data_IF_680334054322
#
_entry.id   IF_680334054322
#
_cell.length_a   1.000
_cell.length_b   1.000
_cell.length_c   1.000
_cell.angle_alpha   90.00
_cell.angle_beta   90.00
_cell.angle_gamma   90.00
#
_symmetry.space_group_name_H-M   'P 1'
#
loop_
_entity.id
_entity.type
_entity.pdbx_description
1 polymer ?
#
# COMPACT_ATOMS: atom_id res chain seq x y z
N UNK A 1 5.30 -3.80 -16.03
CA UNK A 1 6.85 -3.89 -15.30
C UNK A 1 5.64 -5.00 -13.94
N UNK A 2 5.91 -5.74 -13.53
CA UNK A 2 5.34 -6.53 -12.75
C UNK A 2 4.65 -6.57 -11.56
N UNK A 3 3.45 -6.39 -11.03
CA UNK A 3 3.33 -6.49 -10.28
C UNK A 3 3.26 -7.35 -8.94
N UNK A 4 4.78 -8.13 -9.38
CA UNK A 4 4.99 -8.99 -8.84
C UNK A 4 6.47 -8.65 -7.67
N UNK A 5 7.14 -7.49 -8.19
CA UNK A 5 8.15 -6.85 -7.92
C UNK A 5 8.34 -6.21 -6.42
N UNK A 6 9.28 -6.77 -5.69
CA UNK A 6 9.14 -6.66 -4.14
C UNK A 6 9.93 -5.37 -3.70
N UNK A 7 9.62 -4.43 -3.68
CA UNK A 7 11.33 -3.71 -3.51
C UNK A 7 11.74 -4.21 -2.01
N UNK A 8 11.12 -4.69 -1.05
CA UNK A 8 11.78 -5.20 0.46
C UNK A 8 12.96 -5.70 -0.10
N UNK A 9 13.49 -6.86 -1.38
CA UNK A 9 14.35 -7.27 -1.34
C UNK A 9 15.28 -6.48 -2.39
N UNK A 10 15.12 -5.39 -2.61
CA UNK A 10 16.16 -4.04 -3.05
C UNK A 10 17.10 -4.15 -1.83
N UNK A 11 18.28 -3.54 -2.26
CA UNK A 11 19.61 -2.92 -1.77
C UNK A 11 19.07 -0.95 -1.70
N UNK A 12 19.68 -0.62 -0.81
CA UNK A 12 19.73 0.92 -1.11
C UNK A 12 19.75 1.68 -2.67
N UNK A 13 20.70 1.20 -2.89
CA UNK A 13 21.20 1.72 -4.67
C UNK A 13 20.79 1.11 -5.10
N UNK A 14 20.07 -0.23 -5.55
CA UNK A 14 19.26 -0.34 -6.54
C UNK A 14 17.36 0.38 -6.07
N UNK A 15 17.53 0.32 -5.12
CA UNK A 15 15.65 0.98 -4.92
C UNK A 15 16.29 2.54 -5.68
N UNK A 16 16.95 3.63 -4.91
CA UNK A 16 17.12 4.61 -5.43
C UNK A 16 17.21 4.54 -7.08
N UNK A 17 18.23 3.50 -7.85
CA UNK A 17 18.22 3.34 -8.99
C UNK A 17 16.67 3.04 -9.83
N UNK A 18 16.08 2.28 -9.19
CA UNK A 18 14.87 1.87 -9.24
C UNK A 18 13.27 2.93 -9.72
N UNK A 19 13.68 3.73 -8.09
CA UNK A 19 12.70 4.94 -8.45
C UNK A 19 13.12 5.71 -9.54
N UNK A 20 14.73 6.65 -9.43
CA UNK A 20 14.90 7.44 -10.74
C UNK A 20 14.37 6.90 -12.14
N UNK A 21 14.77 5.50 -12.50
CA UNK A 21 14.26 4.80 -13.46
C UNK A 21 12.65 5.29 -14.21
N UNK A 22 11.80 5.32 -12.98
CA UNK A 22 10.49 5.16 -13.01
C UNK A 22 10.19 6.99 -12.86
N UNK A 23 10.78 7.75 -12.80
CA UNK A 23 10.78 9.12 -12.50
C UNK A 23 10.95 9.45 -13.91
N UNK A 24 12.23 9.06 -14.37
CA UNK A 24 12.88 9.39 -15.85
C UNK A 24 11.83 9.00 -16.89
N UNK A 25 11.56 7.28 -16.54
CA UNK A 25 10.79 7.07 -17.98
C UNK A 25 9.26 7.50 -17.90
N UNK A 26 8.70 8.43 -16.57
CA UNK A 26 7.70 8.86 -16.52
C UNK A 26 7.44 10.34 -17.05
N UNK A 27 8.67 10.49 -17.58
CA UNK A 27 9.14 12.25 -17.67
C UNK A 27 9.24 13.19 -16.84
N UNK A 28 8.60 12.85 -15.65
CA UNK A 28 9.10 13.94 -14.34
C UNK A 28 9.77 14.76 -14.47
N UNK A 29 11.26 14.82 -14.75
CA UNK A 29 12.44 15.45 -15.03
C UNK A 29 12.02 16.53 -15.96
N UNK A 30 11.15 15.72 -17.33
CA UNK A 30 11.03 17.03 -18.41
C UNK A 30 10.07 18.24 -17.65
N UNK A 31 9.05 17.45 -17.38
CA UNK A 31 7.93 17.96 -16.62
C UNK A 31 8.42 19.20 -16.13
N UNK A 32 9.40 18.81 -14.78
CA UNK A 32 9.63 19.90 -13.55
C UNK A 32 11.04 20.51 -14.18
N UNK A 33 11.26 20.62 -15.44
CA UNK A 33 12.56 21.37 -15.75
C UNK A 33 13.76 21.02 -14.73
N UNK A 34 13.73 19.42 -14.48
CA UNK A 34 15.31 18.86 -13.87
C UNK A 34 15.89 17.99 -14.71
N UNK A 35 17.22 18.14 -14.52
CA UNK A 35 18.44 16.93 -14.92
C UNK A 35 18.05 16.32 -14.11
N UNK A 36 18.50 14.61 -14.28
CA UNK A 36 18.67 13.84 -14.31
C UNK A 36 19.50 13.49 -12.91
N UNK A 37 20.27 14.17 -12.91
CA UNK A 37 21.26 14.23 -11.63
C UNK A 37 20.61 15.19 -10.67
N UNK A 38 20.21 16.16 -10.75
CA UNK A 38 18.81 17.54 -9.75
C UNK A 38 17.94 16.56 -9.38
N UNK A 39 17.17 15.60 -10.55
CA UNK A 39 15.91 14.75 -9.98
C UNK A 39 16.44 14.00 -9.20
N UNK A 40 18.14 13.06 -9.45
CA UNK A 40 18.76 11.80 -8.42
C UNK A 40 18.62 12.41 -6.59
N UNK A 41 19.56 13.76 -6.42
CA UNK A 41 19.29 14.73 -5.64
C UNK A 41 18.26 14.62 -4.93
N UNK A 42 16.79 15.28 -5.37
CA UNK A 42 15.57 15.18 -4.92
C UNK A 42 15.08 14.16 -4.38
N UNK A 43 15.22 12.71 -5.27
CA UNK A 43 14.62 11.73 -4.50
C UNK A 43 15.63 10.94 -3.09
N UNK A 44 16.69 11.92 -3.39
CA UNK A 44 17.37 11.01 -2.13
C UNK A 44 17.35 11.86 -1.10
N UNK A 45 17.41 13.57 -1.46
CA UNK A 45 16.69 14.24 0.17
C UNK A 45 15.05 13.75 0.46
N UNK A 46 14.46 13.35 -0.07
CA UNK A 46 13.17 12.54 0.24
C UNK A 46 13.14 11.20 1.15
N UNK A 47 14.13 10.78 0.67
CA UNK A 47 14.25 9.21 1.17
C UNK A 47 14.91 9.82 2.10
N UNK A 48 16.08 11.40 3.06
CA UNK A 48 16.42 11.21 4.06
C UNK A 48 15.28 11.92 4.96
N UNK A 49 14.00 11.86 4.20
CA UNK A 49 12.98 12.65 5.23
C UNK A 49 11.95 11.35 5.66
N UNK A 50 12.18 10.13 5.66
CA UNK A 50 11.65 9.09 6.05
C UNK A 50 12.25 8.38 7.27
N UNK A 51 11.89 8.00 7.46
CA UNK A 51 12.14 8.13 9.45
C UNK A 51 12.18 6.49 9.64
N UNK A 52 12.59 5.72 10.35
CA UNK A 52 13.03 4.36 10.92
C UNK A 52 11.63 3.39 11.25
N UNK A 53 10.26 4.08 11.21
CA UNK A 53 9.13 3.14 11.06
C UNK A 53 9.34 1.84 10.53
N UNK A 54 9.31 0.87 10.85
CA UNK A 54 8.95 -0.27 9.94
C UNK A 54 7.95 -0.58 8.93
N UNK A 55 6.76 0.39 8.91
CA UNK A 55 6.27 0.18 7.60
C UNK A 55 6.34 1.29 6.76
N UNK A 56 6.06 2.52 7.31
CA UNK A 56 6.26 3.75 7.00
C UNK A 56 7.43 4.22 6.66
N UNK A 57 8.28 4.17 5.63
CA UNK A 57 9.36 3.91 5.24
C UNK A 57 9.61 4.35 3.60
N UNK A 58 10.88 4.51 3.31
CA UNK A 58 11.22 4.86 1.89
C UNK A 58 11.09 3.88 1.06
N UNK A 59 10.98 2.56 1.21
CA UNK A 59 10.90 1.52 0.89
C UNK A 59 9.15 1.62 0.32
N UNK A 60 8.26 2.03 1.21
CA UNK A 60 6.71 1.74 1.28
C UNK A 60 6.48 2.77 -0.10
N UNK A 61 7.03 4.30 0.18
CA UNK A 61 7.12 5.19 -0.96
C UNK A 61 7.28 4.56 -2.96
N UNK A 62 8.30 3.70 -2.32
CA UNK A 62 8.90 3.74 -3.67
C UNK A 62 8.01 2.23 -3.90
N UNK A 63 7.42 1.61 -3.07
CA UNK A 63 6.29 0.27 -3.81
C UNK A 63 5.44 1.21 -4.41
N UNK A 64 4.27 2.48 -3.86
CA UNK A 64 3.70 3.00 -4.45
C UNK A 64 4.23 3.31 -5.63
N UNK A 65 4.97 4.20 -6.09
CA UNK A 65 5.63 5.04 -7.00
C UNK A 65 5.60 3.92 -8.05
N UNK A 66 5.38 2.55 -7.71
CA UNK A 66 6.17 1.56 -8.49
C UNK A 66 4.69 0.78 -9.08
N UNK A 67 3.73 0.42 -8.02
CA UNK A 67 2.38 0.60 -8.32
C UNK A 67 1.29 1.20 -9.05
N UNK A 68 1.25 2.79 -9.11
CA UNK A 68 1.15 3.97 -9.84
C UNK A 68 1.72 3.83 -11.14
N UNK A 69 3.35 3.63 -11.71
CA UNK A 69 3.57 3.02 -12.91
C UNK A 69 2.98 2.03 -13.01
N UNK A 70 2.96 1.11 -12.67
CA UNK A 70 1.70 -0.12 -13.20
C UNK A 70 0.53 -0.07 -13.67
N UNK A 71 -0.07 0.91 -12.68
CA UNK A 71 -1.82 1.41 -12.77
C UNK A 71 -1.81 2.30 -14.28
N UNK A 72 -0.89 2.93 -14.38
CA UNK A 72 -1.09 3.89 -15.39
C UNK A 72 -0.55 3.29 -16.88
N UNK A 73 0.90 2.13 -17.17
CA UNK A 73 0.82 2.05 -17.95
C UNK A 73 0.33 0.64 -18.38
N UNK A 74 0.35 -0.89 -17.25
CA UNK A 74 -0.33 -1.74 -17.61
C UNK A 74 -1.62 -2.25 -17.86
N UNK A 75 -2.28 -1.34 -17.03
CA UNK A 75 -3.58 -0.93 -16.37
C UNK A 75 -4.37 0.04 -17.10
N UNK A 76 -3.70 0.69 -17.89
CA UNK A 76 -4.13 1.90 -18.90
C UNK A 76 -4.73 2.98 -18.75
N UNK A 77 -4.81 3.16 -17.28
CA UNK A 77 -5.03 4.78 -16.10
C UNK A 77 -4.42 5.96 -16.86
N UNK A 78 -3.30 5.39 -17.81
CA UNK A 78 -2.68 6.85 -18.48
C UNK A 78 -3.65 7.56 -19.25
N UNK A 79 -4.12 6.73 -20.49
CA UNK A 79 -5.43 7.34 -20.73
C UNK A 79 -6.15 8.73 -20.51
N UNK A 80 -6.06 8.78 -19.28
CA UNK A 80 -7.06 9.62 -18.70
C UNK A 80 -5.76 10.85 -18.05
N UNK A 81 -4.92 10.82 -18.52
CA UNK A 81 -3.38 11.85 -17.17
C UNK A 81 -3.08 12.36 -18.40
N UNK A 82 -2.55 13.60 -17.98
CA UNK A 82 -1.50 14.15 -19.05
C UNK A 82 -0.35 13.93 -18.61
N UNK A 83 0.91 14.13 -18.84
CA UNK A 83 2.24 14.18 -18.44
C UNK A 83 2.47 14.86 -17.05
N UNK A 84 1.85 16.03 -17.24
CA UNK A 84 1.65 17.06 -15.76
C UNK A 84 0.62 16.49 -14.50
N UNK A 85 -0.12 15.86 -14.87
CA UNK A 85 -1.02 14.93 -13.84
C UNK A 85 0.00 13.80 -13.26
N UNK A 86 0.53 13.00 -13.89
CA UNK A 86 1.65 12.06 -13.78
C UNK A 86 2.37 12.26 -13.17
N UNK A 87 3.21 13.26 -13.27
CA UNK A 87 4.09 14.00 -12.54
C UNK A 87 3.81 14.34 -11.16
N UNK A 88 3.22 15.02 -11.05
CA UNK A 88 1.99 15.29 -9.74
C UNK A 88 1.97 14.66 -8.99
N UNK A 89 1.23 13.36 -9.74
CA UNK A 89 0.92 11.71 -9.11
C UNK A 89 2.09 11.44 -8.47
N UNK A 90 3.38 11.20 -9.08
CA UNK A 90 4.44 10.31 -8.52
C UNK A 90 5.22 11.55 -7.81
N UNK A 91 5.14 12.60 -7.65
CA UNK A 91 5.84 13.50 -6.39
C UNK A 91 4.89 13.05 -5.35
N UNK A 92 3.67 13.26 -5.85
CA UNK A 92 3.27 13.52 -3.86
C UNK A 92 3.25 11.95 -3.58
N UNK A 93 3.15 10.55 -4.40
CA UNK A 93 3.09 9.38 -3.60
C UNK A 93 4.32 8.93 -3.46
N UNK A 94 5.85 9.61 -3.90
CA UNK A 94 7.08 9.55 -2.72
C UNK A 94 7.08 10.50 -2.02
N UNK A 95 6.11 11.24 -1.27
CA UNK A 95 6.58 12.11 -0.62
C UNK A 95 5.27 12.02 0.41
N UNK A 96 4.22 11.07 0.31
CA UNK A 96 3.12 11.50 1.01
C UNK A 96 3.18 11.20 2.29
N UNK A 97 4.37 10.18 3.08
CA UNK A 97 4.60 9.87 3.93
C UNK A 97 5.67 10.02 4.81
N UNK A 98 6.48 11.22 4.41
CA UNK A 98 7.48 11.84 4.90
C UNK A 98 7.28 12.44 5.84
N UNK A 99 8.48 12.18 6.98
CA UNK A 99 8.38 12.28 8.36
C UNK A 99 7.51 11.55 9.48
N UNK A 100 6.79 10.56 8.70
CA UNK A 100 6.05 9.75 9.44
C UNK A 100 6.49 9.08 10.99
N UNK A 101 6.12 9.44 12.07
CA UNK A 101 6.86 8.53 13.13
C UNK A 101 6.25 7.40 13.73
N UNK A 102 5.66 6.76 12.80
CA UNK A 102 5.36 5.27 13.08
C UNK A 102 4.08 5.19 14.19
N UNK A 103 3.15 6.35 13.95
CA UNK A 103 2.25 6.01 15.40
C UNK A 103 0.93 7.11 14.55
N UNK A 104 -0.20 6.74 14.77
CA UNK A 104 -1.57 7.14 13.80
C UNK A 104 -1.36 8.95 14.33
N UNK A 105 -2.49 9.45 13.66
CA UNK A 105 -3.36 10.63 13.46
C UNK A 105 -3.71 10.36 15.01
N UNK A 106 -4.37 9.73 15.58
CA UNK A 106 -5.38 9.41 16.79
C UNK A 106 -4.43 8.91 17.79
N UNK A 107 -3.45 8.61 17.62
CA UNK A 107 -2.18 8.84 18.20
C UNK A 107 -1.49 10.27 19.18
N UNK A 108 -1.27 10.93 17.92
CA UNK A 108 -0.41 11.83 17.87
C UNK A 108 -1.55 13.16 18.35
N UNK A 109 -2.72 13.07 18.38
CA UNK A 109 -3.79 13.95 19.28
C UNK A 109 -4.36 13.76 20.21
N UNK A 110 -4.50 12.23 20.79
CA UNK A 110 -4.56 11.55 22.43
C UNK A 110 -3.37 11.73 23.20
N UNK A 111 -2.35 11.89 22.82
CA UNK A 111 -0.50 12.17 23.25
C UNK A 111 -0.41 13.37 23.04
N UNK A 112 -1.08 14.51 22.77
CA UNK A 112 -0.51 16.13 22.95
C UNK A 112 0.62 15.86 21.90
N UNK A 113 1.29 15.47 20.78
CA UNK A 113 2.48 15.57 20.83
C UNK A 113 2.56 16.63 20.11
N UNK A 114 3.97 17.40 19.76
CA UNK A 114 4.15 18.92 19.37
C UNK A 114 3.68 18.72 17.80
N UNK A 115 3.29 17.21 17.49
CA UNK A 115 2.83 17.40 15.90
C UNK A 115 1.09 17.27 15.54
N UNK A 116 0.83 17.30 16.75
CA UNK A 116 -0.81 17.55 17.03
C UNK A 116 -1.04 18.93 17.21
N UNK A 117 0.23 19.49 18.13
CA UNK A 117 0.06 20.92 18.32
C UNK A 117 -0.08 21.92 17.04
N UNK A 118 0.91 21.77 16.54
CA UNK A 118 1.68 22.68 15.37
C UNK A 118 1.03 22.60 13.96
N UNK A 119 0.04 20.95 13.81
CA UNK A 119 -0.60 20.81 12.32
C UNK A 119 -2.21 20.40 12.29
N UNK A 120 -2.34 20.39 14.06
CA UNK A 120 -4.08 20.48 14.28
C UNK A 120 -4.48 18.99 14.43
N UNK A 121 -6.00 18.87 14.17
CA UNK A 121 -6.94 17.30 14.51
C UNK A 121 -7.33 16.66 13.38
N UNK A 122 -7.04 17.19 12.67
CA UNK A 122 -7.25 16.13 11.07
C UNK A 122 -6.55 16.54 10.60
N UNK A 123 -6.00 14.80 10.01
CA UNK A 123 -4.61 14.62 8.93
C UNK A 123 -3.58 15.44 9.60
N UNK A 124 -3.28 15.20 10.62
CA UNK A 124 -2.06 15.70 11.33
C UNK A 124 -1.00 15.37 10.42
N UNK A 125 -1.02 13.77 10.45
CA UNK A 125 0.69 13.64 10.21
C UNK A 125 0.68 13.88 8.30
N UNK A 126 -0.31 13.81 7.84
CA UNK A 126 -0.82 13.86 5.89
C UNK A 126 -0.14 15.83 5.77
N UNK A 127 -0.61 16.65 6.38
CA UNK A 127 -0.62 17.97 7.06
C UNK A 127 1.02 18.42 6.99
N UNK A 128 1.54 17.09 7.77
CA UNK A 128 3.22 17.70 8.42
C UNK A 128 4.15 17.06 7.03
N UNK A 129 3.78 15.60 6.20
CA UNK A 129 4.58 15.69 5.07
C UNK A 129 4.15 16.80 4.08
N UNK A 130 3.08 17.00 4.11
CA UNK A 130 2.88 18.53 2.96
C UNK A 130 3.69 19.60 3.47
N UNK A 131 4.08 19.85 4.53
CA UNK A 131 5.06 21.03 5.33
C UNK A 131 6.41 20.37 5.04
N UNK A 132 6.88 19.22 4.82
CA UNK A 132 8.45 18.87 4.48
C UNK A 132 8.57 18.92 2.99
N UNK A 133 7.60 18.04 2.01
CA UNK A 133 7.31 18.19 0.91
C UNK A 133 7.55 20.06 0.29
N UNK A 134 6.83 20.93 0.66
CA UNK A 134 6.98 22.22 0.37
C UNK A 134 8.55 22.97 0.88
N UNK A 135 9.13 21.75 1.95
CA UNK A 135 10.54 22.55 1.89
C UNK A 135 11.23 22.13 1.10
N UNK A 136 11.00 21.10 0.85
CA UNK A 136 12.03 20.04 -0.25
C UNK A 136 11.64 20.77 -1.73
N UNK A 137 10.52 21.40 -2.46
CA UNK A 137 10.37 21.61 -3.84
C UNK A 137 10.47 22.89 -3.43
N UNK A 138 10.89 23.63 -2.72
CA UNK A 138 11.31 24.94 -2.68
C UNK A 138 13.12 24.96 -2.61
N UNK A 139 13.91 23.61 -1.85
CA UNK A 139 15.30 23.70 -1.68
C UNK A 139 15.80 23.22 -3.04
N UNK A 140 14.94 22.56 -3.82
CA UNK A 140 15.43 21.47 -5.07
C UNK A 140 14.56 22.66 -6.26
N UNK A 141 14.09 23.80 -6.38
CA UNK A 141 13.68 25.07 -6.63
C UNK A 141 13.01 24.49 -7.68
N UNK A 142 11.81 23.06 -7.93
CA UNK A 142 10.96 22.73 -8.89
C UNK A 142 9.61 22.63 -8.10
N UNK A 143 8.71 22.14 -9.47
CA UNK A 143 7.36 22.37 -9.37
C UNK A 143 6.62 23.64 -8.68
N UNK A 144 7.06 24.67 -9.49
CA UNK A 144 6.90 25.88 -8.91
C UNK A 144 5.74 26.30 -9.00
N UNK A 145 5.00 25.85 -10.07
CA UNK A 145 3.47 26.08 -10.28
C UNK A 145 2.88 26.64 -8.84
N UNK A 146 1.78 27.36 -8.95
CA UNK A 146 1.19 27.10 -7.43
C UNK A 146 -0.26 25.97 -7.45
N UNK A 147 -0.48 26.08 -9.02
CA UNK A 147 -1.63 25.19 -9.37
C UNK A 147 -0.97 23.74 -9.26
N UNK A 148 -0.06 23.04 -9.40
CA UNK A 148 1.10 22.17 -9.15
C UNK A 148 1.02 21.77 -8.00
N UNK A 149 1.64 22.95 -6.88
CA UNK A 149 1.71 22.31 -5.23
C UNK A 149 0.51 22.38 -4.52
N UNK A 150 -0.69 23.39 -5.31
CA UNK A 150 -1.88 23.06 -4.63
C UNK A 150 -2.21 21.24 -4.48
N UNK A 151 -1.84 20.73 -6.07
CA UNK A 151 -2.64 19.72 -6.42
C UNK A 151 -1.69 18.75 -5.31
N UNK A 152 -0.26 19.12 -5.38
CA UNK A 152 0.70 17.44 -4.87
C UNK A 152 0.09 17.57 -3.18
N UNK A 153 -0.48 19.09 -2.68
CA UNK A 153 -0.74 19.11 -1.17
C UNK A 153 -2.11 18.48 -0.83
N UNK A 154 -2.72 18.37 -2.11
CA UNK A 154 -4.56 18.00 -2.04
C UNK A 154 -4.48 16.37 -2.24
N UNK A 155 -3.48 15.73 -2.98
CA UNK A 155 -3.29 14.08 -3.31
C UNK A 155 -2.61 13.78 -1.87
N UNK A 156 -1.72 14.10 -1.30
CA UNK A 156 -1.35 14.19 0.25
C UNK A 156 -2.15 13.65 1.42
N UNK A 157 -2.69 14.72 0.94
CA UNK A 157 -3.73 14.87 2.20
C UNK A 157 -5.11 14.00 1.74
N UNK A 158 -4.93 13.28 0.59
CA UNK A 158 -6.31 12.26 0.61
C UNK A 158 -5.96 11.05 0.88
N UNK A 159 -4.66 11.08 1.06
CA UNK A 159 -4.20 9.56 1.33
C UNK A 159 -4.33 9.34 3.36
N UNK A 160 -4.96 10.23 4.20
CA UNK A 160 -5.69 10.07 5.01
C UNK A 160 -7.11 8.99 4.71
N UNK A 161 -6.62 7.64 6.02
CA UNK A 161 -7.44 6.81 5.31
C UNK A 161 -9.37 7.48 6.09
N UNK A 162 -9.30 8.43 6.83
CA UNK A 162 -10.34 9.08 6.90
C UNK A 162 -11.39 9.28 5.45
N UNK A 163 -10.50 9.77 4.67
CA UNK A 163 -11.00 9.67 3.11
C UNK A 163 -11.51 8.64 2.09
N UNK A 164 -11.43 7.47 2.99
CA UNK A 164 -11.68 6.36 2.14
C UNK A 164 -12.83 5.82 1.42
N UNK A 165 -14.08 6.22 2.62
CA UNK A 165 -15.55 5.87 1.98
C UNK A 165 -15.80 7.48 0.84
N UNK A 166 -14.76 8.28 1.42
CA UNK A 166 -15.47 9.76 0.65
C UNK A 166 -14.45 9.00 -0.93
N UNK A 167 -13.41 8.69 -1.29
CA UNK A 167 -12.89 8.11 -2.63
C UNK A 167 -13.54 7.09 -3.00
N UNK A 168 -14.49 6.29 -2.17
CA UNK A 168 -14.91 5.24 -3.06
C UNK A 168 -16.36 5.55 -3.93
N UNK A 169 -16.93 6.87 -2.89
CA UNK A 169 -17.83 7.92 -4.07
C UNK A 169 -17.44 8.38 -4.79
N UNK A 170 -16.10 8.80 -4.78
CA UNK A 170 -15.61 10.00 -6.18
C UNK A 170 -15.58 8.87 -7.10
N UNK A 171 -15.17 7.96 -7.04
CA UNK A 171 -14.55 6.35 -7.85
C UNK A 171 -16.01 6.04 -8.59
N UNK A 172 -16.94 5.94 -8.11
CA UNK A 172 -18.26 5.66 -8.38
C UNK A 172 -18.68 7.15 -9.43
N UNK A 173 -18.57 7.96 -9.18
CA UNK A 173 -19.14 9.49 -9.67
C UNK A 173 -18.37 9.39 -11.23
N UNK A 174 -17.13 9.19 -11.27
CA UNK A 174 -16.21 9.10 -12.18
C UNK A 174 -16.06 8.04 -12.94
N UNK A 175 -16.88 6.94 -12.56
CA UNK A 175 -17.25 6.06 -13.64
C UNK A 175 -18.85 6.19 -14.18
N UNK A 176 -19.16 6.85 -13.74
CA UNK A 176 -20.64 7.14 -14.30
C UNK A 176 -20.14 8.59 -15.45
N UNK A 177 -19.57 9.60 -14.87
CA UNK A 177 -19.10 10.66 -16.02
C UNK A 177 -18.50 9.61 -17.21
N UNK A 178 -17.05 8.96 -16.68
CA UNK A 178 -16.91 8.08 -18.05
C UNK A 178 -18.07 7.45 -18.88
N UNK A 179 -19.06 6.68 -18.41
CA UNK A 179 -20.20 6.25 -19.17
C UNK A 179 -21.12 6.64 -19.54
N UNK A 180 -21.52 8.33 -19.04
CA UNK A 180 -22.15 9.15 -19.87
C UNK A 180 -21.54 9.90 -20.72
N UNK A 181 -20.21 10.12 -21.19
CA UNK A 181 -19.32 10.26 -22.22
C UNK A 181 -19.11 9.44 -23.30
N UNK A 182 -19.50 8.17 -23.13
CA UNK A 182 -19.30 6.94 -23.95
C UNK A 182 -20.18 6.85 -24.50
N UNK A 183 -21.66 7.24 -24.20
CA UNK A 183 -23.22 6.96 -24.58
C UNK A 183 -23.26 7.98 -25.61
N UNK A 184 -23.49 8.03 -27.02
CA UNK A 184 -23.32 8.78 -27.77
C UNK A 184 -25.16 9.33 -27.59
N UNK A 185 -25.13 10.77 -27.39
CA UNK A 185 -26.45 11.30 -27.45
C UNK A 185 -27.72 10.86 -28.73
N UNK A 186 -28.43 10.25 -28.40
CA UNK A 186 -29.44 9.92 -29.83
C UNK A 186 -29.36 10.63 -30.29
N UNK A 187 -29.29 10.68 -31.73
CA UNK A 187 -29.08 11.98 -32.45
C UNK A 187 -28.40 12.27 -33.93
N UNK A 188 -28.78 10.75 -34.64
CA UNK A 188 -28.86 10.46 -36.16
C UNK A 188 -28.04 9.00 -36.55
N UNK A 189 -28.72 8.01 -36.84
CA UNK A 189 -28.46 6.84 -37.23
C UNK A 189 -27.88 7.23 -38.92
N UNK A 190 -26.57 7.31 -38.78
CA UNK A 190 -26.11 6.98 -40.33
C UNK A 190 -24.83 6.13 -40.46
N UNK A 191 -25.02 4.06 -40.56
CA UNK A 191 -24.50 3.47 -41.31
C UNK A 191 -23.02 3.73 -40.88
N UNK A 192 -22.68 2.01 -40.80
CA UNK A 192 -21.50 1.30 -40.86
C UNK A 192 -20.06 2.06 -41.15
N UNK A 193 -19.38 1.72 -40.09
CA UNK A 193 -18.07 1.61 -39.82
C UNK A 193 -17.23 0.73 -39.21
N UNK A 194 -17.19 -0.52 -39.07
CA UNK A 194 -16.20 -1.36 -38.43
C UNK A 194 -14.80 -0.84 -38.16
N UNK A 195 -14.90 0.01 -37.47
CA UNK A 195 -13.71 0.49 -36.67
C UNK A 195 -13.98 0.73 -35.11
N UNK A 196 -13.39 -0.10 -34.49
CA UNK A 196 -12.99 0.07 -33.11
C UNK A 196 -12.33 1.32 -32.85
N UNK A 197 -12.72 2.69 -33.42
CA UNK A 197 -11.82 3.65 -33.19
C UNK A 197 -11.55 3.79 -31.51
N UNK A 198 -10.45 3.48 -30.86
CA UNK A 198 -10.46 3.81 -29.01
C UNK A 198 -10.43 5.09 -28.86
N UNK A 199 -11.45 5.36 -28.25
CA UNK A 199 -12.06 7.11 -27.95
C UNK A 199 -10.54 7.73 -27.70
N UNK A 200 -10.38 8.84 -28.24
CA UNK A 200 -8.78 9.64 -27.91
C UNK A 200 -9.08 9.79 -26.51
N UNK A 201 -7.53 9.92 -26.18
CA UNK A 201 -7.26 10.54 -24.91
C UNK A 201 -7.61 12.17 -24.49
N UNK A 202 -7.87 12.16 -23.35
CA UNK A 202 -8.12 13.38 -22.48
C UNK A 202 -9.76 13.88 -23.04
N UNK A 203 -10.85 13.29 -22.55
CA UNK A 203 -11.71 14.24 -22.19
C UNK A 203 -12.01 14.56 -20.59
N UNK A 204 -11.67 14.13 -19.61
CA UNK A 204 -11.85 14.54 -18.51
C UNK A 204 -11.09 16.13 -17.94
N UNK A 205 -12.13 16.78 -17.31
CA UNK A 205 -11.80 17.83 -16.84
C UNK A 205 -10.59 17.92 -15.89
N UNK A 206 -10.01 18.95 -15.54
CA UNK A 206 -9.00 19.38 -14.20
C UNK A 206 -9.18 18.19 -13.44
N UNK A 207 -10.21 18.50 -12.99
CA UNK A 207 -11.37 18.00 -11.49
C UNK A 207 -11.08 16.98 -11.66
N UNK A 208 -12.00 16.09 -12.37
CA UNK A 208 -12.03 15.11 -12.84
C UNK A 208 -10.53 13.92 -13.14
N UNK A 209 -9.74 14.55 -13.11
CA UNK A 209 -8.41 14.11 -13.41
C UNK A 209 -7.82 14.03 -12.26
N UNK A 210 -7.98 15.50 -11.19
CA UNK A 210 -7.07 15.39 -9.82
C UNK A 210 -8.16 13.98 -8.82
N UNK A 211 -9.40 14.35 -9.04
CA UNK A 211 -10.08 12.83 -8.22
C UNK A 211 -9.64 11.14 -8.91
N UNK A 212 -9.29 11.20 -10.11
CA UNK A 212 -8.49 10.18 -10.68
C UNK A 212 -7.45 10.12 -9.68
N UNK A 213 -6.35 10.67 -10.39
CA UNK A 213 -5.08 10.88 -9.29
C UNK A 213 -5.24 10.55 -7.70
N UNK A 214 -5.97 11.25 -7.04
CA UNK A 214 -6.32 10.96 -5.40
C UNK A 214 -6.62 9.11 -5.46
N UNK A 215 -7.35 8.67 -6.29
CA UNK A 215 -8.00 7.25 -6.28
C UNK A 215 -7.01 6.42 -6.69
N UNK A 216 -6.22 6.56 -7.57
CA UNK A 216 -4.99 6.02 -8.18
C UNK A 216 -3.67 5.46 -6.64
N UNK A 217 -3.54 7.40 -6.19
CA UNK A 217 -2.59 7.21 -4.95
C UNK A 217 -3.47 6.34 -4.00
N UNK A 218 -4.35 6.43 -3.57
CA UNK A 218 -5.02 5.84 -2.51
C UNK A 218 -4.81 4.00 -2.81
N UNK A 219 -5.06 3.67 -4.55
CA UNK A 219 -5.12 2.73 -4.64
C UNK A 219 -3.53 1.67 -4.41
N UNK A 220 -3.03 2.35 -4.52
CA UNK A 220 -1.71 2.12 -4.52
C UNK A 220 -1.03 2.02 -3.49
N UNK A 221 -1.78 2.73 -1.98
CA UNK A 221 -0.87 2.73 -0.74
C UNK A 221 -1.45 1.89 -0.50
N UNK A 222 -2.87 1.48 -0.11
CA UNK A 222 -3.48 0.02 0.32
C UNK A 222 -3.11 -0.99 -0.44
N UNK A 223 -2.77 -0.93 -1.48
CA UNK A 223 -2.06 -2.13 -2.24
C UNK A 223 -1.44 -3.50 -2.28
N UNK A 224 -0.82 -3.18 -1.14
CA UNK A 224 0.24 -4.47 -0.58
C UNK A 224 -0.56 -5.34 0.04
N UNK A 225 -1.46 -5.25 0.24
CA UNK A 225 -2.54 -6.40 0.50
C UNK A 225 -2.83 -7.50 -0.43
N UNK A 226 -3.07 -6.83 -1.34
CA UNK A 226 -3.54 -6.85 -2.91
C UNK A 226 -2.75 -7.99 -3.66
N UNK A 227 -1.76 -7.85 -3.42
CA UNK A 227 -0.50 -8.44 -4.08
C UNK A 227 0.11 -9.97 -3.75
N UNK A 228 0.75 -10.46 -4.94
CA UNK A 228 0.90 -12.29 -4.30
C UNK A 228 1.33 -12.19 -2.89
N UNK A 229 1.14 -13.07 -2.37
CA UNK A 229 1.25 -13.35 -0.85
C UNK A 229 2.43 -13.36 0.35
N UNK A 230 3.78 -13.57 -0.88
CA UNK A 230 5.52 -13.29 -0.21
C UNK A 230 5.39 -11.55 -0.23
N UNK A 231 4.55 -11.28 -0.87
CA UNK A 231 5.10 -9.23 -0.81
C UNK A 231 3.72 -9.16 0.06
N UNK A 232 2.55 -9.86 -0.32
CA UNK A 232 1.38 -8.53 0.87
C UNK A 232 1.57 -9.62 2.25
N UNK A 233 2.27 -10.45 2.60
CA UNK A 233 2.47 -11.17 3.99
C UNK A 233 3.80 -10.36 4.48
N UNK A 234 4.57 -10.22 4.10
CA UNK A 234 6.09 -9.17 4.10
C UNK A 234 5.72 -7.57 4.78
N UNK A 235 4.82 -6.81 4.26
CA UNK A 235 4.21 -5.67 4.29
C UNK A 235 3.27 -5.56 5.37
N UNK A 236 2.42 -7.02 5.74
CA UNK A 236 1.47 -7.38 6.56
C UNK A 236 2.52 -7.28 8.25
N UNK A 237 3.40 -7.88 7.59
CA UNK A 237 4.44 -8.07 9.48
C UNK A 237 4.70 -6.54 9.55
N UNK A 238 5.30 -5.42 8.43
CA UNK A 238 5.87 -4.75 9.12
C UNK A 238 4.75 -3.20 9.52
N UNK A 239 3.42 -3.50 9.29
CA UNK A 239 2.38 -2.72 9.18
C UNK A 239 1.72 -3.12 10.80
N UNK A 240 1.62 -4.44 11.40
CA UNK A 240 1.18 -4.98 12.52
C UNK A 240 2.60 -5.26 13.19
N UNK A 241 3.97 -4.62 13.31
CA UNK A 241 4.76 -4.30 13.93
C UNK A 241 5.01 -3.06 14.63
N UNK A 242 4.45 -2.18 13.65
CA UNK A 242 4.08 -0.46 13.57
C UNK A 242 2.89 -0.58 14.63
N UNK A 243 2.00 -1.02 14.49
CA UNK A 243 0.49 -1.02 15.03
C UNK A 243 1.21 -1.71 16.98
N UNK A 244 1.44 -2.91 17.17
CA UNK A 244 1.97 -3.48 18.36
C UNK A 244 2.89 -2.26 18.83
N UNK A 245 3.51 -1.39 18.36
CA UNK A 245 4.27 -0.98 19.12
C UNK A 245 3.67 0.17 19.41
N UNK A 246 2.87 1.19 18.58
CA UNK A 246 1.81 2.08 19.11
C UNK A 246 0.99 1.22 20.15
N UNK A 247 0.62 0.40 20.36
CA UNK A 247 -0.02 0.22 21.66
C UNK A 247 0.57 -0.20 22.28
N UNK A 248 1.99 -0.93 22.49
CA UNK A 248 2.55 -0.81 23.74
C UNK A 248 2.74 0.58 23.82
N UNK A 249 2.87 1.54 23.41
CA UNK A 249 3.38 2.84 24.31
C UNK A 249 2.12 3.33 24.76
N UNK A 250 0.31 2.98 24.25
CA UNK A 250 -0.47 2.85 24.89
C UNK A 250 -0.08 2.84 26.20
N UNK A 251 -0.37 1.83 26.13
CA UNK A 251 -0.24 0.54 27.70
C UNK A 251 0.80 1.36 28.42
N UNK A 252 1.98 1.60 28.37
CA UNK A 252 3.08 2.46 28.85
C UNK A 252 2.41 3.39 29.75
N UNK A 253 1.65 4.33 28.63
CA UNK A 253 0.76 5.97 29.21
C UNK A 253 0.02 5.55 29.76
N UNK A 254 -0.70 4.41 29.81
CA UNK A 254 -2.25 3.87 31.04
C UNK A 254 -3.20 4.38 29.80
N UNK A 255 -3.08 4.37 28.80
CA UNK A 255 -4.07 5.36 28.04
C UNK A 255 -4.96 3.57 27.31
N UNK A 256 -6.09 3.70 26.83
CA UNK A 256 -7.09 2.61 25.64
C UNK A 256 -6.66 2.37 25.10
N UNK A 257 -5.89 1.05 24.52
CA UNK A 257 -5.10 0.71 23.64
C UNK A 257 -5.83 0.89 22.38
N UNK A 258 -5.50 1.57 21.38
CA UNK A 258 -6.35 1.52 19.98
C UNK A 258 -6.88 0.41 19.44
N UNK A 259 -7.68 0.19 19.02
CA UNK A 259 -8.34 -1.18 18.54
C UNK A 259 -7.42 -1.83 17.01
N UNK A 260 -6.95 -2.85 17.38
CA UNK A 260 -6.38 -3.65 16.69
C UNK A 260 -4.78 -3.78 16.93
N UNK A 261 -4.34 -2.78 17.78
CA UNK A 261 -3.34 -2.73 18.35
C UNK A 261 -2.67 -3.54 19.77
N UNK A 262 -3.25 -4.33 20.04
CA UNK A 262 -3.03 -4.92 21.80
C UNK A 262 -2.58 -5.86 21.01
N UNK A 263 -1.04 -6.51 21.04
CA UNK A 263 -1.14 -7.64 20.45
C UNK A 263 -1.07 -8.73 21.90
N UNK A 264 -1.47 -8.90 22.94
CA UNK A 264 -2.18 -9.72 23.69
C UNK A 264 -3.43 -10.30 23.37
N UNK A 265 -4.00 -9.47 22.62
CA UNK A 265 -5.53 -9.93 22.20
C UNK A 265 -5.97 -9.60 21.07
N UNK A 266 -4.87 -9.07 19.99
CA UNK A 266 -5.21 -9.27 18.75
C UNK A 266 -4.03 -10.39 17.92
N UNK A 267 -4.69 -11.24 16.57
CA UNK A 267 -3.73 -11.48 15.87
C UNK A 267 -3.41 -11.07 14.73
N UNK A 268 -2.20 -11.10 13.60
CA UNK A 268 -2.15 -10.25 12.44
C UNK A 268 -2.91 -10.94 11.53
N UNK A 269 -3.47 -12.56 11.46
CA UNK A 269 -4.59 -12.71 10.66
C UNK A 269 -6.02 -12.00 11.14
N UNK A 270 -6.45 -11.64 12.11
CA UNK A 270 -7.39 -10.99 12.30
C UNK A 270 -7.18 -9.84 11.70
N UNK A 271 -6.29 -8.61 11.96
CA UNK A 271 -6.04 -7.33 11.46
C UNK A 271 -6.26 -7.32 10.28
N UNK A 272 -5.60 -8.02 9.41
CA UNK A 272 -4.98 -8.41 7.96
C UNK A 272 -6.51 -8.98 7.46
N UNK A 273 -7.30 -10.03 7.94
CA UNK A 273 -8.84 -10.30 7.63
C UNK A 273 -9.93 -8.90 7.29
N UNK A 274 -9.68 -7.96 8.50
CA UNK A 274 -10.92 -6.73 8.93
C UNK A 274 -10.24 -5.78 7.75
N UNK A 275 -8.93 -5.52 7.57
CA UNK A 275 -8.47 -4.63 6.60
C UNK A 275 -8.75 -5.18 5.01
N UNK A 276 -8.23 -5.82 4.99
CA UNK A 276 -9.11 -6.54 3.44
C UNK A 276 -10.40 -6.51 3.33
N UNK A 277 -11.20 -6.93 4.06
CA UNK A 277 -12.71 -6.49 3.97
C UNK A 277 -13.09 -5.16 3.70
N UNK A 278 -12.61 -4.06 4.81
CA UNK A 278 -12.20 -2.49 4.49
C UNK A 278 -12.34 -2.06 3.22
N UNK A 279 -11.28 -2.89 2.63
CA UNK A 279 -10.99 -2.17 1.51
C UNK A 279 -11.58 -3.07 -0.15
N UNK A 280 -11.94 -3.85 -0.06
CA UNK A 280 -12.14 -4.78 -0.82
C UNK A 280 -13.62 -3.81 -1.71
N UNK A 281 -14.29 -3.41 -1.22
CA UNK A 281 -15.52 -2.54 -1.78
C UNK A 281 -14.21 -1.59 -2.79
N UNK A 282 -13.41 -1.01 -2.25
CA UNK A 282 -12.24 -0.03 -3.02
C UNK A 282 -12.00 -0.44 -4.53
N UNK A 283 -11.02 -1.66 -4.17
CA UNK A 283 -10.77 -2.08 -5.25
C UNK A 283 -11.52 -2.72 -6.62
N UNK A 284 -13.05 -3.26 -6.05
CA UNK A 284 -14.45 -3.84 -6.87
C UNK A 284 -15.09 -2.08 -7.44
N UNK A 285 -15.04 -1.10 -6.97
CA UNK A 285 -15.21 -0.14 -7.76
C UNK A 285 -13.83 0.57 -8.50
N UNK A 286 -12.83 0.67 -8.38
CA UNK A 286 -11.43 0.37 -8.93
C UNK A 286 -11.57 -0.70 -10.32
N UNK A 287 -11.91 -2.05 -9.83
CA UNK A 287 -11.99 -2.52 -11.58
C UNK A 287 -13.18 -2.26 -12.46
N UNK A 288 -14.52 -1.28 -12.11
CA UNK A 288 -15.40 -0.49 -12.67
C UNK A 288 -14.86 0.64 -13.45
N UNK A 289 -13.71 1.01 -13.15
CA UNK A 289 -12.86 2.37 -13.85
C UNK A 289 -11.80 2.01 -14.64
N UNK A 290 -11.17 0.68 -13.68
CA UNK A 290 -10.30 0.00 -14.56
C UNK A 290 -10.19 -1.31 -14.63
N UNK A 291 -11.03 -2.21 -16.17
CA UNK A 291 -11.40 -3.04 -15.67
C UNK A 291 -10.38 -4.27 -15.43
N UNK A 292 -8.98 -4.38 -16.03
CA UNK A 292 -7.67 -4.91 -15.81
C UNK A 292 -6.96 -5.15 -14.19
N UNK A 293 -7.67 -3.86 -13.32
CA UNK A 293 -7.41 -3.97 -11.85
C UNK A 293 -7.88 -5.11 -11.07
N UNK A 294 -8.79 -5.83 -11.75
CA UNK A 294 -9.58 -7.18 -11.40
C UNK A 294 -8.57 -7.75 -10.72
N UNK A 295 -6.81 -8.03 -11.25
CA UNK A 295 -6.04 -8.60 -10.68
C UNK A 295 -5.63 -8.26 -9.12
N UNK A 296 -5.88 -7.28 -8.39
CA UNK A 296 -5.90 -6.80 -7.02
C UNK A 296 -7.44 -7.42 -6.50
N UNK A 297 -8.24 -7.38 -6.72
CA UNK A 297 -9.37 -8.18 -6.43
C UNK A 297 -9.23 -9.48 -6.18
N UNK A 298 -8.31 -10.69 -7.04
CA UNK A 298 -8.26 -11.33 -7.15
C UNK A 298 -7.42 -11.99 -5.89
N UNK A 299 -6.19 -11.12 -5.77
CA UNK A 299 -5.55 -11.59 -4.88
C UNK A 299 -5.89 -11.19 -3.14
N UNK A 300 -6.77 -10.04 -3.16
CA UNK A 300 -7.58 -9.82 -2.01
C UNK A 300 -8.00 -11.71 -1.73
N UNK A 301 -9.31 -11.46 -2.12
CA UNK A 301 -9.82 -13.26 -1.66
C UNK A 301 -8.62 -14.23 -1.89
N UNK A 302 -7.53 -14.40 -2.82
CA UNK A 302 -6.75 -15.10 -2.62
C UNK A 302 -6.12 -15.32 -1.36
N UNK A 303 -5.68 -14.04 -0.72
CA UNK A 303 -4.78 -13.86 0.40
C UNK A 303 -5.66 -13.92 1.46
N UNK A 304 -7.03 -13.43 1.55
CA UNK A 304 -8.11 -13.74 2.69
C UNK A 304 -8.26 -15.33 3.11
N UNK A 305 -8.17 -15.81 2.28
CA UNK A 305 -8.36 -17.15 2.37
C UNK A 305 -7.01 -17.68 3.05
N UNK A 306 -5.68 -17.30 2.68
CA UNK A 306 -4.29 -17.81 3.59
C UNK A 306 -4.86 -17.37 4.58
N UNK A 307 -4.63 -15.83 5.01
CA UNK A 307 -5.01 -15.33 6.37
C UNK A 307 -6.37 -16.22 7.16
N UNK A 308 -7.60 -16.86 6.42
CA UNK A 308 -8.47 -17.60 7.61
C UNK A 308 -8.21 -18.91 7.69
N UNK A 309 -6.99 -19.79 7.00
CA UNK A 309 -6.24 -20.64 7.58
C UNK A 309 -5.46 -20.56 8.95
N UNK A 310 -4.71 -19.36 8.65
CA UNK A 310 -3.51 -18.69 9.78
C UNK A 310 -4.46 -18.98 10.74
N UNK A 311 -5.70 -17.76 11.02
CA UNK A 311 -6.15 -17.57 12.11
C UNK A 311 -6.96 -19.14 12.83
N UNK A 312 -7.22 -19.75 11.85
CA UNK A 312 -8.20 -21.15 12.45
C UNK A 312 -6.48 -21.99 13.24
N UNK A 313 -5.73 -21.89 12.40
CA UNK A 313 -4.67 -22.62 13.52
C UNK A 313 -4.02 -22.09 14.51
N UNK A 314 -4.27 -20.91 14.82
CA UNK A 314 -4.34 -19.74 15.70
C UNK A 314 -5.14 -20.04 16.85
N UNK A 315 -6.04 -20.09 16.86
CA UNK A 315 -7.14 -20.97 17.04
C UNK A 315 -7.84 -22.18 17.79
N UNK A 316 -6.51 -22.97 17.08
CA UNK A 316 -6.95 -24.71 17.75
C UNK A 316 -6.07 -24.65 19.20
N UNK A 317 -7.05 -25.46 20.06
CA UNK A 317 -6.36 -26.02 20.56
C UNK A 317 -5.23 -26.44 20.52
N UNK A 318 -4.12 -26.44 21.93
CA UNK A 318 -2.35 -27.43 21.78
C UNK A 318 -3.03 -29.29 21.91
N UNK A 319 -2.80 -29.76 20.71
CA UNK A 319 -2.55 -31.08 21.00
C UNK A 319 -2.72 -31.48 22.53
N UNK A 320 -3.74 -32.15 23.14
CA UNK A 320 -3.56 -32.52 24.88
C UNK A 320 -2.28 -32.93 24.93
N UNK A 321 -1.48 -32.97 25.60
CA UNK A 321 -0.33 -33.38 26.22
C UNK A 321 -1.14 -34.87 27.04
N UNK A 322 -0.64 -36.24 26.99
CA UNK A 322 -1.38 -37.03 27.19
C UNK A 322 -0.61 -37.26 28.91
N UNK A 323 -1.47 -36.91 29.52
CA UNK A 323 -0.66 -37.07 30.61
C UNK A 323 -1.04 -38.47 31.16
N UNK A 324 0.13 -38.93 31.40
CA UNK A 324 0.55 -40.60 31.63
C UNK A 324 0.26 -40.45 32.72
N UNK A 325 -0.76 -40.55 33.10
CA UNK A 325 -1.16 -40.92 34.82
C UNK A 325 -0.70 -42.12 35.25
N UNK A 326 0.59 -42.18 36.29
CA UNK A 326 1.11 -43.50 36.80
C UNK A 326 0.41 -43.22 38.28
N UNK A 327 -0.18 -44.58 38.27
CA UNK A 327 -1.08 -44.75 38.94
C UNK A 327 -0.34 -45.18 40.65
N UNK A 328 -0.43 -43.89 41.54
CA UNK A 328 -0.32 -44.96 42.91
C UNK A 328 -1.33 -45.04 43.71
N UNK A 329 -1.31 -46.88 44.17
CA UNK A 329 -2.38 -47.64 44.60
C UNK A 329 -2.47 -46.28 46.30
N UNK A 330 -3.37 -46.17 47.12
CA UNK A 330 -3.95 -46.26 48.19
C UNK A 330 -3.55 -45.89 49.60
N UNK A 331 -4.11 -44.76 50.57
CA UNK A 331 -4.79 -44.89 51.61
C UNK A 331 -5.61 -43.77 52.24
N UNK A 332 -6.70 -44.35 52.67
CA UNK A 332 -7.30 -43.14 53.09
C UNK A 332 -7.18 -42.33 54.19
N UNK A 333 -8.22 -41.34 54.47
CA UNK A 333 -9.19 -40.66 55.19
C UNK A 333 -9.99 -39.33 54.69
N UNK A 334 -11.44 -40.10 55.47
CA UNK A 334 -12.30 -39.57 55.78
C UNK A 334 -12.77 -38.04 56.48
N UNK A 335 -12.90 -36.70 56.02
CA UNK A 335 -14.06 -36.04 57.18
C UNK A 335 -14.47 -35.06 56.62
N UNK A 336 -15.84 -35.14 56.48
CA UNK A 336 -17.23 -33.69 56.87
C UNK A 336 -16.58 -32.25 56.44
N UNK A 337 -17.90 -32.52 55.53
CA UNK A 337 -18.66 -30.87 54.98
C UNK A 337 -19.02 -30.31 56.30
N UNK A 338 -18.74 -29.02 55.88
CA UNK A 338 -19.51 -27.92 57.07
C UNK A 338 -19.47 -26.52 55.73
N UNK A 339 -21.10 -26.37 55.39
CA UNK A 339 -21.74 -25.28 54.68
C UNK A 339 -21.94 -23.76 55.72
N UNK A 340 -21.50 -23.21 55.10
CA UNK A 340 -21.28 -21.40 55.38
C UNK A 340 -22.33 -20.33 54.98
N UNK A 341 -23.71 -20.42 55.14
CA UNK A 341 -24.57 -19.01 54.64
C UNK A 341 -24.05 -17.89 55.77
N UNK A 342 -23.59 -16.99 54.74
CA UNK A 342 -24.12 -15.58 55.39
C UNK A 342 -24.56 -14.41 54.29
N UNK A 343 -25.42 -14.07 55.23
CA UNK A 343 -26.59 -13.49 54.36
C UNK A 343 -25.85 -11.13 54.58
N UNK A 344 -25.86 -10.82 53.06
CA UNK A 344 -26.28 -9.01 53.20
C UNK A 344 -25.70 -8.36 54.38
N UNK A 345 -25.16 -7.09 53.97
CA UNK A 345 -25.58 -5.68 53.95
C UNK A 345 -25.21 -4.87 52.80
N UNK A 346 -26.48 -4.09 52.46
CA UNK A 346 -26.46 -2.97 51.86
C UNK A 346 -25.91 -2.06 52.19
N UNK A 347 -25.12 -1.30 50.93
CA UNK A 347 -24.75 0.43 50.84
C UNK A 347 -25.08 1.12 49.70
N UNK A 348 -26.28 2.12 50.03
CA UNK A 348 -26.45 2.78 48.94
C UNK A 348 -25.42 3.98 48.75
N UNK A 349 -24.79 4.20 47.40
CA UNK A 349 -23.72 5.47 47.28
C UNK A 349 -24.60 5.88 45.88
N UNK A 350 -24.42 7.07 45.39
CA UNK A 350 -25.70 8.35 44.33
C UNK A 350 -24.64 8.58 42.89
N UNK A 351 -25.51 8.69 42.06
CA UNK A 351 -24.90 8.19 40.45
C UNK A 351 -23.92 9.28 40.24
N UNK A 352 -22.94 9.66 39.03
CA UNK A 352 -22.28 10.31 38.70
C UNK A 352 -22.95 10.88 37.03
N UNK A 353 -22.82 12.09 36.88
CA UNK A 353 -23.44 12.90 35.92
C UNK A 353 -23.32 12.17 34.38
N UNK A 354 -24.08 12.35 33.76
CA UNK A 354 -24.45 12.31 32.64
C UNK A 354 -23.42 12.74 31.02
N UNK A 355 -22.31 12.15 30.67
CA UNK A 355 -21.44 12.45 29.61
C UNK A 355 -22.53 12.04 28.46
N UNK A 356 -22.88 12.92 27.70
CA UNK A 356 -23.13 12.77 25.91
C UNK A 356 -22.78 11.54 25.29
N UNK A 357 -23.45 10.52 25.39
CA UNK A 357 -22.50 9.60 24.37
C UNK A 357 -22.74 9.79 22.76
N UNK A 358 -22.18 10.18 21.63
CA UNK A 358 -22.42 10.63 20.32
C UNK A 358 -22.64 8.99 20.22
N UNK A 359 -23.78 8.86 19.43
CA UNK A 359 -24.18 7.39 18.86
C UNK A 359 -23.46 6.37 18.05
N UNK A 360 -23.28 5.12 18.96
CA UNK A 360 -22.53 4.51 18.14
C UNK A 360 -23.51 3.47 17.04
N UNK A 361 -23.43 3.98 16.00
CA UNK A 361 -23.85 3.45 14.75
C UNK A 361 -23.81 1.93 14.39
N UNK A 362 -25.30 1.22 15.19
CA UNK A 362 -25.91 -0.01 15.06
C UNK A 362 -25.39 -0.61 14.01
N UNK A 363 -24.64 -1.10 13.65
CA UNK A 363 -24.35 -2.11 12.33
C UNK A 363 -25.60 -2.97 12.21
N UNK A 364 -26.52 -2.64 11.36
CA UNK A 364 -27.81 -3.73 11.24
C UNK A 364 -27.38 -4.82 9.77
N UNK A 365 -27.03 -5.76 10.49
CA UNK A 365 -26.59 -6.93 8.99
C UNK A 365 -27.24 -6.87 7.84
N UNK A 366 -26.47 -6.74 7.29
CA UNK A 366 -27.16 -6.97 5.59
C UNK A 366 -26.74 -8.34 4.93
N UNK A 367 -28.11 -8.91 4.64
CA UNK A 367 -27.36 -10.06 4.44
C UNK A 367 -27.57 -10.41 2.72
N UNK A 368 -26.25 -10.50 1.87
CA UNK A 368 -26.19 -10.70 0.87
C UNK A 368 -26.55 -12.38 0.50
N UNK A 369 -27.07 -12.22 -0.78
CA UNK A 369 -28.16 -13.41 -1.19
C UNK A 369 -26.85 -13.90 -2.63
N UNK A 370 -25.80 -14.96 -2.29
CA UNK A 370 -24.95 -15.70 -3.29
C UNK A 370 -25.55 -15.39 -4.69
N UNK A 371 -25.37 -15.30 -5.52
CA UNK A 371 -25.74 -15.17 -6.98
C UNK A 371 -24.72 -16.27 -7.63
N UNK A 372 -25.18 -17.42 -7.63
CA UNK A 372 -24.28 -18.46 -8.47
C UNK A 372 -24.65 -18.63 -9.87
N UNK A 373 -23.32 -17.43 -10.79
CA UNK A 373 -23.29 -17.92 -11.96
C UNK A 373 -22.86 -18.93 -12.77
N UNK A 374 -23.60 -19.82 -13.18
CA UNK A 374 -23.08 -21.34 -14.08
C UNK A 374 -22.38 -21.20 -14.92
N UNK A 375 -21.10 -21.25 -15.54
CA UNK A 375 -20.40 -21.51 -16.25
C UNK A 375 -20.27 -23.03 -16.43
N UNK A 376 -21.06 -23.72 -17.66
CA UNK A 376 -21.05 -25.29 -17.91
C UNK A 376 -19.76 -25.65 -18.67
N UNK A 377 -18.79 -25.69 -18.24
CA UNK A 377 -17.43 -26.18 -18.85
C UNK A 377 -17.73 -27.46 -19.67
N UNK A 378 -17.44 -26.80 -21.20
CA UNK A 378 -17.25 -27.77 -22.66
C UNK A 378 -15.53 -27.76 -22.31
N UNK A 379 -15.55 -29.47 -22.06
CA UNK A 379 -14.22 -29.86 -22.30
C UNK A 379 -13.28 -29.55 -23.40
N UNK A 380 -12.11 -29.57 -23.18
CA UNK A 380 -10.77 -29.72 -24.41
C UNK A 380 -9.76 -30.41 -24.09
N UNK A 381 -9.23 -30.97 -24.89
CA UNK A 381 -8.62 -32.47 -24.56
C UNK A 381 -7.28 -32.33 -24.03
N UNK A 382 -6.68 -33.19 -23.08
CA UNK A 382 -5.54 -33.41 -22.21
C UNK A 382 -4.55 -33.95 -23.35
N UNK A 383 -3.60 -32.92 -24.31
CA UNK A 383 -1.99 -32.98 -24.35
C UNK A 383 -1.44 -33.60 -23.48
N UNK A 384 -0.91 -34.14 -23.36
CA UNK A 384 0.44 -34.71 -22.57
C UNK A 384 1.81 -34.94 -24.07
N UNK A 385 2.66 -34.09 -23.13
CA UNK A 385 3.76 -33.79 -23.74
C UNK A 385 5.45 -34.21 -22.72
N UNK A 386 5.68 -35.11 -22.81
CA UNK A 386 6.77 -35.51 -22.28
C UNK A 386 7.98 -33.90 -22.21
N UNK A 387 8.55 -34.61 -21.14
CA UNK A 387 9.82 -33.52 -20.63
C UNK A 387 10.68 -34.34 -21.38
N UNK A 388 11.68 -33.53 -22.09
CA UNK A 388 12.87 -33.90 -23.05
C UNK A 388 13.90 -32.31 -22.59
N UNK A 389 14.77 -32.74 -21.69
CA UNK A 389 15.80 -31.59 -21.75
C UNK A 389 16.57 -31.02 -22.84
N UNK A 390 16.63 -30.25 -22.99
CA UNK A 390 17.74 -29.69 -23.88
C UNK A 390 18.24 -28.19 -23.64
N UNK A 391 19.56 -27.92 -23.73
CA UNK A 391 19.95 -26.39 -23.59
C UNK A 391 19.95 -25.96 -25.28
N UNK A 392 19.51 -24.57 -25.04
CA UNK A 392 19.47 -23.52 -26.19
C UNK A 392 19.40 -22.31 -25.70
N UNK A 393 21.39 -21.83 -26.31
CA UNK A 393 21.40 -20.47 -26.02
C UNK A 393 20.30 -19.73 -26.90
N UNK A 394 19.25 -18.13 -26.63
CA UNK A 394 19.47 -16.93 -27.53
C UNK A 394 19.95 -16.12 -27.01
N UNK A 395 20.98 -15.41 -28.00
CA UNK A 395 21.43 -14.65 -27.86
C UNK A 395 20.00 -13.39 -28.34
N UNK A 396 20.56 -12.44 -27.37
CA UNK A 396 19.44 -11.04 -28.15
C UNK A 396 20.80 -9.63 -28.58
N UNK A 397 21.12 -9.19 -29.13
CA UNK A 397 21.99 -8.54 -29.72
C UNK A 397 21.18 -7.08 -29.39
N UNK A 398 21.81 -6.14 -28.57
CA UNK A 398 21.99 -4.40 -28.52
C UNK A 398 22.55 -4.07 -29.26
N UNK A 399 21.93 -3.12 -30.44
CA UNK A 399 22.71 -2.48 -31.27
C UNK A 399 22.70 -1.07 -30.14
N UNK A 400 24.05 -0.97 -30.04
CA UNK A 400 24.49 0.51 -29.19
C UNK A 400 24.13 1.71 -30.06
N UNK A 401 23.45 2.60 -29.62
CA UNK A 401 23.64 4.03 -30.80
C UNK A 401 25.02 4.57 -29.38
N UNK A 402 25.91 5.00 -30.05
CA UNK A 402 26.89 5.66 -29.56
C UNK A 402 26.46 7.40 -29.71
N UNK A 403 26.29 7.61 -28.56
CA UNK A 403 26.81 9.15 -28.49
C UNK A 403 26.23 9.51 -26.57
N UNK A 404 26.91 10.01 -25.91
CA UNK A 404 27.14 11.08 -24.47
C UNK A 404 27.65 10.40 -23.54
N UNK A 405 29.15 10.23 -23.39
CA UNK A 405 29.38 9.70 -21.85
C UNK A 405 29.16 11.01 -20.99
N UNK A 406 28.80 10.88 -20.33
CA UNK A 406 29.23 11.90 -19.11
C UNK A 406 29.91 11.68 -17.84
N UNK A 407 31.08 12.57 -16.91
CA UNK A 407 31.71 11.68 -15.75
C UNK A 407 30.82 11.32 -14.95
N UNK A 408 31.04 10.03 -14.35
CA UNK A 408 30.66 9.64 -13.31
C UNK A 408 31.55 10.47 -11.91
N UNK A 409 30.59 10.86 -11.40
CA UNK A 409 31.76 11.81 -9.91
C UNK A 409 31.96 10.84 -9.01
N UNK A 410 32.92 10.35 -9.04
CA UNK A 410 33.60 9.82 -7.08
C UNK A 410 32.63 10.25 -6.36
N UNK A 411 32.42 9.00 -5.15
CA UNK A 411 32.23 9.22 -4.07
C UNK A 411 33.04 7.93 -3.65
N UNK A 412 34.05 8.05 -2.63
CA UNK A 412 35.10 7.05 -1.92
C UNK A 412 33.85 5.86 -1.29
N UNK A 413 34.16 5.11 -1.31
CA UNK A 413 34.57 4.41 -0.45
C UNK A 413 35.27 2.97 -0.78
N UNK A 414 37.13 3.17 0.16
CA UNK A 414 37.92 1.83 -0.19
C UNK A 414 37.66 1.01 -0.69
N UNK A 415 38.25 0.79 -2.33
CA UNK A 415 39.23 -0.31 -2.56
C UNK A 415 40.50 0.04 -3.05
N UNK A 416 41.79 -0.73 -2.88
CA UNK A 416 43.11 0.03 -3.55
C UNK A 416 42.38 -0.47 -4.97
N UNK A 417 43.11 0.80 -5.75
CA UNK A 417 43.19 0.62 -7.23
C UNK A 417 44.59 0.63 -7.86
N UNK A 418 45.27 0.04 -8.68
CA UNK A 418 46.16 0.09 -9.47
C UNK A 418 46.14 0.68 -10.84
N UNK A 419 46.44 1.54 -10.84
CA UNK A 419 46.26 2.74 -11.89
C UNK A 419 46.86 2.87 -13.09
N UNK A 420 47.68 1.43 -13.06
CA UNK A 420 48.65 1.54 -14.28
C UNK A 420 48.65 1.17 -15.77
N UNK A 421 46.41 0.78 -15.84
CA UNK A 421 46.21 0.27 -17.08
C UNK A 421 45.32 1.18 -17.46
N UNK A 422 45.41 1.60 -18.43
CA UNK A 422 44.97 2.49 -19.31
C UNK A 422 44.04 1.46 -20.56
N UNK A 423 43.06 0.91 -20.15
CA UNK A 423 41.97 0.26 -20.75
C UNK A 423 41.00 -0.80 -20.29
N UNK A 424 39.44 -0.36 -20.30
CA UNK A 424 39.08 -1.54 -19.29
C UNK A 424 37.77 -1.57 -20.28
N UNK A 425 37.80 -2.45 -21.51
CA UNK A 425 36.94 -3.12 -21.98
C UNK A 425 36.30 -4.12 -21.41
N UNK A 426 35.29 -4.51 -21.02
CA UNK A 426 34.59 -5.35 -20.24
C UNK A 426 34.26 -4.63 -18.18
N UNK A 427 33.44 -4.65 -18.15
CA UNK A 427 33.15 -4.90 -16.62
C UNK A 427 32.38 -6.46 -16.39
N UNK A 428 33.20 -7.41 -15.95
CA UNK A 428 32.50 -8.82 -15.84
C UNK A 428 31.87 -8.58 -14.29
N UNK A 429 30.68 -8.75 -14.01
CA UNK A 429 30.12 -8.85 -12.55
C UNK A 429 30.18 -10.55 -12.68
N UNK A 430 30.47 -11.11 -11.73
CA UNK A 430 30.57 -12.34 -10.96
C UNK A 430 29.17 -12.15 -10.13
N UNK A 431 28.44 -12.91 -10.36
CA UNK A 431 27.41 -13.23 -9.34
C UNK A 431 28.03 -14.49 -8.47
N UNK A 432 28.14 -14.72 -6.74
CA UNK A 432 27.93 -15.92 -6.66
C UNK A 432 26.96 -16.83 -6.57
N UNK A 433 26.86 -17.97 -6.96
CA UNK A 433 26.15 -19.03 -7.00
C UNK A 433 26.37 -20.10 -6.22
N UNK A 434 26.19 -20.04 -4.88
CA UNK A 434 26.20 -21.14 -3.66
C UNK A 434 27.54 -21.83 -2.95
N UNK A 435 27.64 -21.38 -1.59
CA UNK A 435 27.70 -23.26 -1.01
C UNK A 435 26.79 -22.76 0.09
#
# INVERSE_FOLDING_TARGET
MSLKLNVLSLNRTDLYAHALSLFVRSNVHKVFDLSVSQLLDFLIDVADRYTEAPYHTFYHAVDIVTILYYLCHDLNADRYLTDLDKSILLVAALCHDIGHPGFTNSFQINTKTELAEKYGGTSTLETYSVHLTMELLNKHNTANSHVVRDTIKDLILSTDMAYHSELVKQADQLIHLIEQARSPSSGNKRKHSTSTTLMPTANLDAESRTSLCRILLHAADISNMARPWVISKQWSDLIVQEFFSQGDEERKRKMTISPGMDRELCSQPSISLKFGQLILPYFESLVSLLPKSHVFVDFLVANSTRWERLDQHTQAPLPNTTTTTIRRVSSDIRATSTTVTTTTTTTTTPPPPTLITAAAATATAIKYKRIRLGFRSKSFPTVLYHHHQHQHHYHSNVIIEKNNLLPLVNFKSSLLYDTTKTNIESIVLYHPYDQ
#
